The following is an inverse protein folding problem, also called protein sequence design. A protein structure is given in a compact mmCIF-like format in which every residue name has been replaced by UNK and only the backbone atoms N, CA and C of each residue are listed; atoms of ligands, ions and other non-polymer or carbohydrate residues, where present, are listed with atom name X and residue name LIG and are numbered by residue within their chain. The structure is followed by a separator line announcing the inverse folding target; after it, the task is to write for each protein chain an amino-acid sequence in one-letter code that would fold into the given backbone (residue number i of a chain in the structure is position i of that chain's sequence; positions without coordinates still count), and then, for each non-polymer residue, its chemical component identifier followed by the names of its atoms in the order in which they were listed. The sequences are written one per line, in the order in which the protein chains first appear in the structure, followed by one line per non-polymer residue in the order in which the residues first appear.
data_IF_922849725687
#
_entry.id   IF_922849725687
#
_cell.length_a   1.000
_cell.length_b   1.000
_cell.length_c   1.000
_cell.angle_alpha   90.00
_cell.angle_beta   90.00
_cell.angle_gamma   90.00
#
_symmetry.space_group_name_H-M   'P 1'
#
loop_
_entity.id
_entity.type
_entity.pdbx_description
1 polymer ?
#
# COMPACT_ATOMS: atom_id res chain seq x y z
N UNK A 1 1.70 14.14 8.30
CA UNK A 1 2.70 14.63 7.47
C UNK A 1 3.85 13.50 6.82
N UNK A 2 4.69 12.87 7.99
CA UNK A 2 5.66 12.06 7.36
C UNK A 2 5.14 10.38 7.06
N UNK A 3 3.81 10.19 7.58
CA UNK A 3 3.47 8.91 7.04
C UNK A 3 2.77 8.91 5.76
N UNK A 4 2.59 9.91 5.27
CA UNK A 4 1.75 10.00 3.86
C UNK A 4 2.70 10.44 2.81
N UNK A 5 3.86 11.10 3.39
CA UNK A 5 5.10 11.08 2.21
C UNK A 5 6.07 9.74 2.25
N UNK A 6 5.71 8.77 3.06
CA UNK A 6 6.20 7.79 3.32
C UNK A 6 5.70 6.58 2.03
N UNK A 7 3.92 6.98 2.42
CA UNK A 7 3.21 6.05 1.72
C UNK A 7 3.23 6.58 -0.06
N UNK A 8 3.69 8.01 0.12
CA UNK A 8 3.51 8.10 -1.68
C UNK A 8 5.14 7.36 -2.27
N UNK A 9 6.15 7.64 -1.25
CA UNK A 9 7.77 7.39 -1.53
C UNK A 9 7.46 5.45 -2.31
N UNK A 10 6.98 5.14 -0.76
CA UNK A 10 6.78 3.37 -1.20
C UNK A 10 5.91 2.60 -1.97
N UNK A 11 4.80 3.84 -2.46
CA UNK A 11 3.44 3.18 -3.04
C UNK A 11 3.68 3.97 -4.17
N UNK A 12 2.66 5.07 -4.42
CA UNK A 12 2.68 5.55 -5.72
C UNK A 12 3.74 5.62 -6.65
N UNK A 13 4.75 6.32 -6.02
CA UNK A 13 5.80 6.89 -6.63
C UNK A 13 6.45 5.27 -7.62
N UNK A 14 6.80 4.30 -7.39
CA UNK A 14 6.81 3.13 -7.97
C UNK A 14 6.22 2.78 -9.11
N UNK A 15 4.95 2.38 -8.76
CA UNK A 15 3.89 2.25 -9.10
C UNK A 15 3.58 3.07 -10.86
N UNK A 16 4.11 4.26 -10.88
CA UNK A 16 3.64 5.59 -11.50
C UNK A 16 5.01 5.22 -12.35
N UNK A 17 5.83 5.00 -11.70
CA UNK A 17 7.23 4.95 -12.43
C UNK A 17 7.35 3.70 -13.74
N UNK A 18 6.54 2.62 -13.19
CA UNK A 18 6.17 1.26 -13.54
C UNK A 18 4.96 1.12 -14.91
N UNK A 19 4.68 2.31 -14.55
CA UNK A 19 2.81 2.06 -15.33
C UNK A 19 2.16 1.65 -14.96
N UNK A 20 2.25 1.00 -13.98
CA UNK A 20 1.33 0.44 -13.07
C UNK A 20 0.00 1.02 -12.95
N UNK A 21 -1.41 0.77 -13.42
CA UNK A 21 -2.46 0.96 -13.03
C UNK A 21 -3.20 0.13 -12.11
N UNK A 22 -4.46 1.51 -11.76
CA UNK A 22 -4.97 0.18 -9.82
C UNK A 22 -4.06 -0.11 -9.19
N UNK A 23 -3.04 0.43 -8.80
CA UNK A 23 -2.28 -0.28 -7.20
C UNK A 23 -1.68 1.34 -7.61
N UNK A 24 -0.96 1.09 -6.18
CA UNK A 24 0.14 2.45 -5.16
C UNK A 24 -0.90 3.66 -5.03
N UNK A 25 -2.65 3.02 -4.74
CA UNK A 25 -2.96 4.37 -3.95
C UNK A 25 -4.66 3.43 -3.24
N UNK A 26 -5.14 3.60 -2.23
CA UNK A 26 -6.26 3.02 -1.68
C UNK A 26 -7.18 3.88 -1.70
N UNK A 27 -8.03 3.29 -3.00
CA UNK A 27 -9.20 4.16 -3.46
C UNK A 27 -10.26 2.87 -3.96
N UNK A 28 -11.48 3.06 -4.01
CA UNK A 28 -12.37 2.77 -4.90
C UNK A 28 -11.96 2.14 -6.18
N UNK A 29 -12.23 0.55 -6.64
CA UNK A 29 -11.78 0.73 -7.94
C UNK A 29 -10.52 0.38 -8.43
N UNK A 30 -9.55 0.49 -7.40
CA UNK A 30 -7.93 -0.21 -7.53
C UNK A 30 -7.69 -1.47 -6.73
N UNK A 31 -6.99 -2.30 -6.95
CA UNK A 31 -6.64 -3.39 -6.62
C UNK A 31 -6.26 -3.61 -5.08
N UNK A 32 -6.87 -4.36 -4.37
CA UNK A 32 -6.88 -4.42 -2.41
C UNK A 32 -5.29 -4.96 -2.39
N UNK A 33 -4.34 -3.95 -2.16
CA UNK A 33 -3.49 -4.44 -1.91
C UNK A 33 -2.71 -3.16 -0.65
N UNK A 34 -2.76 -3.45 0.25
CA UNK A 34 -2.49 -3.02 1.59
C UNK A 34 -1.79 -3.57 2.88
N UNK A 35 -0.94 -2.65 2.88
CA UNK A 35 -0.20 -3.36 4.94
C UNK A 35 -0.76 -2.79 5.81
N UNK A 36 -1.17 -3.30 6.53
CA UNK A 36 -1.95 -2.68 7.67
C UNK A 36 -0.27 -2.53 8.99
N UNK A 37 -0.18 -1.33 9.61
CA UNK A 37 0.57 -0.62 10.83
C UNK A 37 0.61 -0.85 11.96
N UNK A 38 0.81 -0.94 13.00
CA UNK A 38 0.92 -0.37 14.59
C UNK A 38 1.24 0.73 14.63
N UNK A 39 1.14 1.21 15.41
CA UNK A 39 1.48 2.72 15.88
C UNK A 39 2.86 2.61 16.04
N UNK A 40 3.55 2.06 15.70
CA UNK A 40 4.94 1.77 16.36
C UNK A 40 5.76 1.79 14.56
N UNK A 41 4.79 1.53 13.55
CA UNK A 41 5.09 1.38 11.89
C UNK A 41 5.28 0.17 11.54
N UNK A 42 5.30 -1.01 12.66
CA UNK A 42 5.67 -2.45 12.47
C UNK A 42 4.50 -2.80 11.39
N UNK A 43 4.95 -3.84 10.44
CA UNK A 43 3.80 -4.79 9.82
C UNK A 43 2.92 -5.70 10.20
N UNK A 44 1.73 -5.86 10.52
CA UNK A 44 0.79 -6.54 11.64
C UNK A 44 0.12 -7.59 10.78
N UNK A 45 -0.10 -6.67 8.80
CA UNK A 45 -1.04 -7.31 8.12
C UNK A 45 -0.63 -7.31 6.56
N UNK A 46 -0.90 -7.87 5.75
CA UNK A 46 -0.55 -7.58 4.32
C UNK A 46 -2.30 -8.12 3.60
N UNK A 47 -2.73 -6.77 2.71
CA UNK A 47 -3.71 -7.73 1.91
C UNK A 47 -3.39 -7.86 0.37
N UNK A 48 -3.04 -8.94 -0.07
CA UNK A 48 -2.54 -8.82 -1.88
C UNK A 48 -3.75 -9.65 -2.43
N UNK A 49 -4.36 -8.85 -3.84
CA UNK A 49 -5.96 -9.29 -4.49
C UNK A 49 -6.82 -9.84 -3.46
N UNK A 50 -7.15 -9.37 -2.47
CA UNK A 50 -8.35 -9.82 -1.44
C UNK A 50 -8.16 -10.67 -0.54
N UNK A 51 -7.08 -11.12 -0.99
CA UNK A 51 -6.07 -12.54 0.40
C UNK A 51 -5.45 -11.23 1.71
N UNK A 52 -5.92 -11.73 2.75
CA UNK A 52 -5.04 -11.63 3.92
C UNK A 52 -4.38 -12.45 3.37
N UNK A 53 -2.43 -12.17 3.90
CA UNK A 53 -1.34 -12.90 4.28
C UNK A 53 -1.21 -12.19 5.97
N UNK A 54 -0.71 -13.45 6.61
CA UNK A 54 -0.11 -13.27 8.23
C UNK A 54 1.28 -12.71 7.91
N UNK A 55 1.90 -11.61 8.14
CA UNK A 55 3.17 -11.06 8.45
C UNK A 55 3.84 -11.94 9.30
#
# INVERSE_FOLDING_TARGET
MALAAAVQVTSATPARALGLTGVGRLAAGYAANLVVLDRDLRVTAVMVNDDWRVG
#
